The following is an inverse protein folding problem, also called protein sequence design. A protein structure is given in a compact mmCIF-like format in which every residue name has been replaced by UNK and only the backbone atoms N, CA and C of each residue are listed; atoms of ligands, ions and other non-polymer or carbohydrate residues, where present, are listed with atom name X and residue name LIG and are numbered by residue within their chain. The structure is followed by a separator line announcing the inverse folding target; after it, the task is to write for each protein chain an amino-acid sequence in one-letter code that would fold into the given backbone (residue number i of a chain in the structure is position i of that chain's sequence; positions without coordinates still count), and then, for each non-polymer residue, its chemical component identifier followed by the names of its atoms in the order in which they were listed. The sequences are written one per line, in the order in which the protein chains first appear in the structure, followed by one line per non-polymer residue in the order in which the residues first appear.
data_IF_829037154683
#
_entry.id   IF_829037154683
#
_cell.length_a   1.000
_cell.length_b   1.000
_cell.length_c   1.000
_cell.angle_alpha   90.00
_cell.angle_beta   90.00
_cell.angle_gamma   90.00
#
_symmetry.space_group_name_H-M   'P 1'
#
loop_
_entity.id
_entity.type
_entity.pdbx_description
1 polymer ?
#
# COMPACT_ATOMS: atom_id res chain seq x y z
N UNK A 1 1.53 5.95 14.67
CA UNK A 1 0.27 6.65 13.72
C UNK A 1 -0.51 7.42 15.29
N UNK A 2 -0.61 7.02 16.13
CA UNK A 2 -1.00 7.67 17.01
C UNK A 2 -0.06 8.03 18.32
N UNK A 3 -0.08 9.29 18.19
CA UNK A 3 0.70 10.10 20.00
C UNK A 3 0.43 8.71 21.26
N UNK A 4 -0.40 8.42 21.38
CA UNK A 4 -0.62 7.35 22.98
C UNK A 4 -0.25 6.14 22.88
N UNK A 5 0.05 5.91 21.28
CA UNK A 5 0.12 4.13 20.59
C UNK A 5 1.27 3.67 21.47
N UNK A 6 0.87 2.71 22.52
CA UNK A 6 1.85 1.63 22.85
C UNK A 6 1.90 -0.07 22.39
N UNK A 7 1.35 -0.29 21.61
CA UNK A 7 0.63 -1.39 21.10
C UNK A 7 1.86 -2.30 20.26
N UNK A 8 1.65 -3.37 19.31
CA UNK A 8 2.50 -3.93 18.68
C UNK A 8 1.85 -3.05 17.36
N UNK A 9 3.33 -2.81 16.75
CA UNK A 9 3.43 -2.71 15.14
C UNK A 9 3.23 -3.46 14.26
N UNK A 10 4.17 -4.88 14.34
CA UNK A 10 3.89 -5.86 13.41
C UNK A 10 4.56 -7.11 14.19
N UNK A 11 4.55 -7.76 13.13
CA UNK A 11 5.46 -9.82 13.92
C UNK A 11 6.06 -9.71 13.21
N UNK A 12 7.20 -10.46 13.79
CA UNK A 12 8.13 -11.30 12.69
C UNK A 12 7.92 -12.80 13.09
N UNK A 13 8.43 -13.53 12.25
CA UNK A 13 8.43 -15.21 12.53
C UNK A 13 9.64 -15.46 12.20
N UNK A 14 10.33 -16.04 12.96
CA UNK A 14 12.15 -16.69 12.62
C UNK A 14 12.09 -18.33 11.87
N UNK A 15 13.12 -18.04 10.98
CA UNK A 15 12.93 -19.90 10.54
C UNK A 15 13.26 -20.40 11.12
N UNK A 16 14.80 -20.22 11.82
CA UNK A 16 15.04 -21.45 13.08
C UNK A 16 14.32 -22.23 13.84
N UNK A 17 13.13 -21.72 14.31
CA UNK A 17 11.80 -22.33 14.70
C UNK A 17 10.27 -22.33 14.81
N UNK A 18 9.87 -21.19 13.94
CA UNK A 18 8.78 -20.82 13.43
C UNK A 18 8.33 -20.04 14.91
N UNK A 19 8.74 -19.83 15.65
CA UNK A 19 8.40 -18.58 16.42
C UNK A 19 8.36 -17.33 16.20
N UNK A 20 7.17 -16.71 16.89
CA UNK A 20 6.79 -15.37 16.15
C UNK A 20 6.98 -14.53 17.71
N UNK A 21 7.40 -13.35 17.44
CA UNK A 21 8.13 -12.08 18.13
C UNK A 21 6.88 -10.66 17.73
N UNK A 22 6.05 -9.74 18.49
CA UNK A 22 5.74 -8.88 18.22
C UNK A 22 6.77 -7.66 18.32
N UNK A 23 6.92 -6.76 17.29
CA UNK A 23 7.43 -5.44 17.87
C UNK A 23 7.05 -4.42 18.02
N UNK A 24 7.12 -3.87 19.18
CA UNK A 24 6.30 -2.41 19.76
C UNK A 24 7.27 -1.23 19.20
N UNK A 25 6.54 -0.38 19.83
CA UNK A 25 7.26 0.66 19.75
C UNK A 25 8.29 0.84 20.91
N UNK A 26 9.19 1.96 20.91
CA UNK A 26 10.27 2.53 22.13
C UNK A 26 9.44 2.57 23.15
N UNK A 27 8.85 3.88 22.94
CA UNK A 27 7.62 4.25 23.77
C UNK A 27 6.75 4.75 23.04
N UNK A 28 5.52 5.39 23.64
CA UNK A 28 4.34 5.58 23.32
C UNK A 28 4.39 6.58 22.36
N UNK A 29 3.94 6.01 21.20
CA UNK A 29 3.87 7.31 19.89
C UNK A 29 4.89 7.45 19.27
N UNK A 30 6.17 6.24 19.77
CA UNK A 30 7.53 6.53 19.31
C UNK A 30 8.04 5.44 17.89
N UNK A 31 9.17 4.94 17.78
CA UNK A 31 9.99 4.48 17.06
C UNK A 31 9.73 3.09 17.31
N UNK A 32 9.57 2.03 16.13
CA UNK A 32 9.57 0.71 16.60
C UNK A 32 10.97 0.02 16.94
N UNK A 33 10.45 -0.94 18.05
CA UNK A 33 12.07 -1.27 18.67
C UNK A 33 12.77 -2.24 17.79
N UNK A 34 13.82 -1.67 17.07
CA UNK A 34 14.26 -2.87 15.54
C UNK A 34 15.33 -3.65 16.76
N UNK A 35 15.98 -3.19 17.79
CA UNK A 35 16.45 -3.68 18.79
C UNK A 35 16.33 -5.04 18.70
N UNK A 36 15.00 -4.98 19.56
CA UNK A 36 14.03 -6.44 19.97
C UNK A 36 13.85 -7.48 18.63
N UNK A 37 13.74 -7.03 17.28
CA UNK A 37 13.72 -7.79 16.11
C UNK A 37 15.03 -8.53 15.47
N UNK A 38 15.87 -7.80 15.94
CA UNK A 38 17.69 -7.80 15.62
C UNK A 38 18.13 -8.78 16.51
N UNK A 39 17.82 -8.81 17.36
CA UNK A 39 17.66 -9.97 19.00
C UNK A 39 17.00 -11.11 18.28
N UNK A 40 15.95 -10.71 18.44
CA UNK A 40 15.28 -12.50 18.35
C UNK A 40 15.51 -13.00 16.42
N UNK A 41 16.00 -12.08 15.74
CA UNK A 41 16.29 -12.46 14.42
C UNK A 41 17.64 -13.12 14.17
N UNK A 42 18.26 -13.25 15.04
CA UNK A 42 20.26 -13.14 15.42
C UNK A 42 20.31 -14.57 14.59
N UNK A 43 21.02 -14.83 14.21
CA UNK A 43 21.25 -16.24 13.35
C UNK A 43 20.66 -16.82 12.37
N UNK A 44 19.27 -16.32 12.18
CA UNK A 44 18.21 -16.74 11.31
C UNK A 44 17.89 -15.73 10.27
N UNK A 45 16.90 -16.18 9.53
CA UNK A 45 15.98 -15.31 8.72
C UNK A 45 14.66 -14.60 9.44
N UNK A 46 14.05 -13.82 9.46
CA UNK A 46 12.89 -13.43 9.78
C UNK A 46 12.15 -13.21 8.69
N UNK A 47 10.35 -13.54 8.50
CA UNK A 47 9.59 -12.65 7.83
C UNK A 47 8.64 -12.01 8.57
N UNK A 48 7.66 -10.59 8.10
CA UNK A 48 6.58 -10.28 8.66
C UNK A 48 5.77 -10.60 8.30
N UNK A 49 4.92 -11.27 9.31
CA UNK A 49 3.60 -12.14 9.46
C UNK A 49 2.53 -11.22 9.55
N UNK A 50 2.40 -10.34 10.17
CA UNK A 50 1.15 -9.71 10.40
C UNK A 50 2.25 -7.36 10.39
N UNK A 51 1.16 -7.28 9.72
CA UNK A 51 1.23 -5.55 9.69
C UNK A 51 -0.21 -5.48 10.71
N UNK A 52 0.13 -4.36 11.97
CA UNK A 52 -0.78 -4.54 12.90
C UNK A 52 -1.37 -2.93 12.38
N UNK A 53 -2.95 -3.00 12.74
CA UNK A 53 -3.71 -1.90 12.44
C UNK A 53 -3.37 -1.15 14.02
N UNK A 54 -3.16 -0.20 14.07
CA UNK A 54 -3.16 1.19 15.33
C UNK A 54 -4.45 1.58 15.49
N UNK A 55 -5.17 1.81 14.93
CA UNK A 55 -6.56 1.55 14.87
C UNK A 55 -7.43 1.02 15.97
N UNK A 56 -8.92 1.55 16.79
CA UNK A 56 -8.94 0.56 17.61
C UNK A 56 -10.44 -0.49 16.47
N UNK A 57 -9.97 -0.53 14.75
CA UNK A 57 -10.81 -1.33 14.01
C UNK A 57 -10.10 -3.09 14.43
N UNK A 58 -8.47 -2.69 14.32
CA UNK A 58 -8.00 -3.42 14.09
C UNK A 58 -7.76 -4.88 12.87
N UNK A 59 -7.87 -3.80 11.81
CA UNK A 59 -7.96 -4.31 10.26
C UNK A 59 -6.37 -4.50 10.10
N UNK A 60 -6.14 -6.01 10.20
CA UNK A 60 -4.39 -6.38 10.17
C UNK A 60 -4.46 -6.87 9.40
N UNK A 61 -3.05 -6.21 8.34
CA UNK A 61 -3.20 -7.28 7.16
C UNK A 61 -2.14 -7.90 7.57
N UNK A 62 -2.48 -9.31 6.82
CA UNK A 62 -1.74 -10.33 7.18
C UNK A 62 -1.50 -11.23 5.51
N UNK A 63 -0.64 -12.69 5.37
CA UNK A 63 -0.33 -12.97 3.95
C UNK A 63 -1.60 -13.24 3.38
N UNK A 64 -1.45 -12.29 2.09
CA UNK A 64 -2.48 -12.18 1.05
C UNK A 64 -3.10 -13.62 0.43
N UNK A 65 -4.31 -13.99 0.21
CA UNK A 65 -4.80 -15.14 0.22
C UNK A 65 -4.70 -15.27 -1.15
N UNK A 66 -5.36 -16.61 -1.83
CA UNK A 66 -5.25 -16.48 -3.65
C UNK A 66 -6.15 -15.71 -3.77
N UNK A 67 -5.82 -15.38 -5.16
CA UNK A 67 -7.07 -14.95 -5.67
C UNK A 67 -7.32 -15.24 -7.44
N UNK A 68 -8.01 -14.18 -7.90
CA UNK A 68 -8.30 -14.14 -9.49
C UNK A 68 -7.34 -14.40 -10.24
N UNK A 69 -6.39 -13.22 -10.33
CA UNK A 69 -4.68 -13.52 -10.62
C UNK A 69 -3.45 -14.61 -10.35
N UNK A 70 -3.43 -14.91 -8.90
CA UNK A 70 -2.45 -15.54 -8.89
C UNK A 70 -2.87 -16.73 -7.68
N UNK A 71 -2.41 -18.07 -7.50
CA UNK A 71 -2.86 -18.68 -6.66
C UNK A 71 -2.79 -18.74 -5.50
N UNK A 72 -1.90 -17.77 -4.93
CA UNK A 72 -1.54 -17.65 -3.32
C UNK A 72 -1.12 -18.50 -2.67
N UNK A 73 -1.27 -18.98 -1.37
CA UNK A 73 -1.21 -17.24 -0.54
C UNK A 73 0.30 -17.01 -0.66
N UNK A 74 0.42 -15.69 -0.89
CA UNK A 74 1.68 -15.06 -1.67
C UNK A 74 2.94 -14.86 -0.24
N UNK A 75 3.71 -14.45 -0.79
CA UNK A 75 4.79 -14.55 -0.02
C UNK A 75 4.82 -13.52 1.32
N UNK A 76 5.60 -13.86 2.44
CA UNK A 76 5.53 -12.67 3.47
C UNK A 76 6.95 -11.88 3.18
N UNK A 77 7.34 -10.61 3.46
CA UNK A 77 8.17 -9.72 3.32
C UNK A 77 9.50 -9.90 4.40
N UNK A 78 10.54 -10.05 3.91
CA UNK A 78 11.58 -10.59 4.93
C UNK A 78 11.89 -9.02 5.88
N UNK A 79 12.33 -9.65 7.05
CA UNK A 79 12.25 -8.46 8.10
C UNK A 79 13.01 -7.58 8.01
N UNK A 80 14.36 -7.86 6.96
CA UNK A 80 15.79 -7.17 7.57
C UNK A 80 15.67 -6.24 5.75
N UNK A 81 14.68 -6.56 5.20
CA UNK A 81 15.37 -6.01 3.49
C UNK A 81 15.12 -4.61 3.35
N UNK A 82 14.02 -3.87 3.93
CA UNK A 82 14.35 -2.58 4.03
C UNK A 82 14.27 -1.46 5.39
N UNK A 83 16.34 -1.62 5.61
CA UNK A 83 16.72 -0.99 6.83
C UNK A 83 16.48 0.52 6.33
N UNK A 84 15.96 1.50 7.84
CA UNK A 84 15.79 2.65 7.79
C UNK A 84 15.79 3.32 9.27
N UNK A 85 16.14 5.08 8.71
CA UNK A 85 16.00 5.84 10.47
C UNK A 85 15.22 6.46 10.35
N UNK A 86 14.38 6.72 11.75
CA UNK A 86 13.67 7.67 11.83
C UNK A 86 13.99 8.75 12.90
N UNK A 87 14.12 9.58 12.77
CA UNK A 87 15.07 10.66 14.10
C UNK A 87 16.42 9.85 14.82
N UNK A 88 16.84 9.38 13.67
CA UNK A 88 18.24 8.66 13.86
C UNK A 88 18.33 7.16 14.82
N UNK A 89 16.48 7.13 14.87
CA UNK A 89 16.34 5.24 15.30
C UNK A 89 16.37 4.41 14.26
N UNK A 90 16.86 3.45 14.26
CA UNK A 90 17.12 2.16 13.31
C UNK A 90 15.12 2.17 13.27
N UNK A 91 14.84 1.53 12.08
CA UNK A 91 14.03 1.22 12.12
C UNK A 91 14.02 -0.05 10.36
N UNK A 92 12.76 -0.85 10.15
CA UNK A 92 12.95 -1.60 9.16
C UNK A 92 10.88 -1.24 8.11
N UNK A 93 11.36 -0.87 7.12
CA UNK A 93 9.90 -0.85 6.48
C UNK A 93 9.65 -2.32 6.16
N UNK A 94 8.74 -2.61 4.85
CA UNK A 94 8.24 -3.78 4.10
C UNK A 94 8.93 -3.98 2.40
N UNK A 95 9.91 -4.69 2.68
CA UNK A 95 10.55 -4.25 1.34
C UNK A 95 9.58 -5.84 0.52
N UNK A 96 8.76 -5.40 -0.58
CA UNK A 96 8.00 -6.06 -1.34
C UNK A 96 8.32 -6.72 -2.88
N UNK A 97 9.11 -7.83 -2.90
CA UNK A 97 9.04 -8.25 -4.21
C UNK A 97 8.43 -8.89 -5.04
N UNK A 98 7.99 -9.32 -6.26
CA UNK A 98 7.33 -10.00 -6.68
C UNK A 98 6.90 -11.23 -6.30
N UNK A 99 5.36 -11.73 -6.38
CA UNK A 99 4.67 -12.34 -5.00
C UNK A 99 4.68 -12.46 -3.85
N UNK A 100 4.73 -11.29 -3.44
CA UNK A 100 4.52 -10.55 -1.88
C UNK A 100 3.54 -10.16 -1.84
N UNK A 101 2.30 -10.00 -1.17
CA UNK A 101 1.38 -9.27 -0.72
C UNK A 101 0.93 -9.45 0.73
N UNK A 102 0.03 -8.47 1.31
CA UNK A 102 -0.62 -8.52 2.49
C UNK A 102 -2.63 -8.37 2.03
N UNK A 103 -3.15 -8.56 2.97
CA UNK A 103 -4.53 -8.11 2.91
C UNK A 103 -5.44 -8.22 4.04
N UNK A 104 -6.27 -8.05 4.11
CA UNK A 104 -7.71 -7.81 4.93
C UNK A 104 -8.90 -7.96 4.58
N UNK A 105 -9.58 -9.14 3.90
CA UNK A 105 -10.51 -9.47 3.74
C UNK A 105 -12.15 -8.84 3.97
N UNK A 106 -11.79 -8.58 5.38
CA UNK A 106 -13.13 -9.14 6.50
C UNK A 106 -13.04 -7.44 7.30
N UNK A 107 -12.19 -6.61 6.94
CA UNK A 107 -11.81 -5.25 7.69
C UNK A 107 -13.07 -4.66 7.63
N UNK A 108 -13.15 -3.94 9.00
CA UNK A 108 -14.28 -2.82 9.45
C UNK A 108 -13.88 -1.46 9.26
N UNK A 109 -15.15 -0.40 9.00
CA UNK A 109 -15.11 0.63 9.10
C UNK A 109 -14.32 1.66 7.80
N UNK A 110 -14.28 0.38 7.30
CA UNK A 110 -13.48 0.92 5.69
C UNK A 110 -14.82 1.71 4.76
N UNK A 111 -14.16 2.24 4.03
CA UNK A 111 -15.26 3.15 2.73
C UNK A 111 -16.29 1.85 2.13
N UNK A 112 -17.38 2.03 1.65
CA UNK A 112 -17.52 0.94 1.25
C UNK A 112 -18.86 1.82 -0.08
N UNK A 113 -18.93 1.51 -0.95
CA UNK A 113 -19.83 1.95 -2.47
C UNK A 113 -19.75 3.09 -2.44
N UNK A 114 -20.08 4.22 -2.81
CA UNK A 114 -19.80 5.50 -3.30
C UNK A 114 -19.27 6.45 -2.01
N UNK A 115 -19.24 5.82 -0.64
CA UNK A 115 -18.55 6.72 0.28
C UNK A 115 -17.60 7.28 0.42
N UNK A 116 -17.30 8.02 1.12
CA UNK A 116 -15.74 8.93 0.72
C UNK A 116 -14.84 8.41 1.76
N UNK A 117 -13.26 8.16 1.57
CA UNK A 117 -12.52 7.86 1.98
C UNK A 117 -10.95 8.52 1.57
N UNK A 118 -10.07 8.38 2.44
CA UNK A 118 -8.56 9.38 1.85
C UNK A 118 -7.44 8.19 2.49
N UNK A 119 -6.58 8.07 1.48
CA UNK A 119 -5.50 7.15 2.32
C UNK A 119 -4.15 7.87 2.08
N UNK A 120 -2.99 7.65 2.28
CA UNK A 120 -1.64 7.72 2.37
C UNK A 120 -0.88 6.71 2.64
N UNK A 121 0.34 6.42 1.88
CA UNK A 121 1.22 5.89 2.33
C UNK A 121 2.44 6.61 1.77
N UNK A 122 3.80 5.99 3.26
CA UNK A 122 4.76 6.39 2.51
C UNK A 122 5.64 5.09 1.97
N UNK A 123 6.09 5.70 0.86
CA UNK A 123 7.16 4.76 -0.21
C UNK A 123 8.26 4.78 -0.85
N UNK A 124 9.19 3.95 -0.76
CA UNK A 124 10.72 4.09 -1.45
C UNK A 124 10.25 4.54 -3.20
N UNK A 125 10.63 5.40 -3.38
CA UNK A 125 9.92 6.38 -4.65
C UNK A 125 10.90 5.52 -5.82
N UNK A 126 12.48 5.20 -5.20
CA UNK A 126 12.90 4.57 -6.05
C UNK A 126 12.83 2.96 -6.62
N UNK A 127 11.73 1.71 -5.53
CA UNK A 127 11.86 0.74 -5.73
C UNK A 127 10.22 0.08 -6.24
N UNK A 128 10.71 0.26 -7.61
CA UNK A 128 9.01 -0.11 -8.19
C UNK A 128 9.59 -1.08 -9.53
N UNK A 129 8.43 -1.40 -10.30
CA UNK A 129 8.52 -2.26 -11.29
C UNK A 129 7.10 -1.72 -12.27
N UNK A 130 7.08 -2.31 -13.49
CA UNK A 130 5.82 -2.02 -14.69
C UNK A 130 5.01 -3.48 -14.12
N UNK A 131 5.21 -4.28 -13.26
CA UNK A 131 3.99 -5.46 -12.96
C UNK A 131 2.61 -4.99 -12.51
N UNK A 132 1.95 -5.97 -12.31
CA UNK A 132 0.56 -5.77 -11.43
C UNK A 132 0.51 -6.26 -10.45
N UNK A 133 0.18 -5.66 -9.41
CA UNK A 133 0.09 -4.43 -8.80
C UNK A 133 0.51 -3.66 -7.56
N UNK A 134 1.30 -2.36 -7.77
CA UNK A 134 1.80 -2.15 -6.16
C UNK A 134 0.65 -1.35 -5.50
N UNK A 135 -0.37 -1.62 -4.88
CA UNK A 135 -1.07 -0.64 -4.43
C UNK A 135 -0.89 -1.00 -3.09
N UNK A 136 -1.47 0.13 -2.53
CA UNK A 136 -1.89 -0.09 -0.96
C UNK A 136 -3.61 0.79 -0.46
N UNK A 137 -4.60 0.37 -0.24
CA UNK A 137 -5.76 0.71 0.27
C UNK A 137 -7.10 0.06 -0.19
N UNK A 138 -8.32 0.62 -0.25
CA UNK A 138 -9.74 -0.18 -0.59
C UNK A 138 -9.80 -1.17 -2.13
N UNK A 139 -9.95 -2.57 -0.94
CA UNK A 139 -10.37 -3.36 -2.62
C UNK A 139 -11.71 -4.41 -2.18
N UNK A 140 -11.33 -5.63 -3.12
CA UNK A 140 -12.83 -6.46 -3.45
C UNK A 140 -12.70 -7.48 -2.36
N UNK A 141 -13.76 -8.14 -1.50
CA UNK A 141 -13.64 -8.89 -0.27
C UNK A 141 -13.40 -9.94 -0.35
N UNK A 142 -13.05 -10.81 -1.51
CA UNK A 142 -13.38 -12.17 -2.24
C UNK A 142 -11.68 -12.31 -3.19
N UNK A 143 -10.90 -11.21 -3.21
CA UNK A 143 -9.69 -11.68 -3.82
C UNK A 143 -9.53 -11.52 -5.45
N UNK A 144 -10.96 -11.00 -5.50
CA UNK A 144 -11.55 -11.20 -7.65
C UNK A 144 -11.85 -9.85 -8.36
N UNK A 145 -11.41 -9.89 -9.04
CA UNK A 145 -11.81 -8.55 -9.81
C UNK A 145 -13.31 -8.64 -10.01
N UNK A 146 -14.00 -7.51 -9.50
CA UNK A 146 -15.75 -7.28 -9.54
C UNK A 146 -16.09 -6.42 -10.18
N UNK A 147 -14.95 -5.88 -11.16
CA UNK A 147 -15.04 -4.86 -12.28
C UNK A 147 -15.19 -3.58 -11.60
N UNK A 148 -15.08 -2.10 -12.87
CA UNK A 148 -14.73 -0.89 -12.33
C UNK A 148 -15.81 -0.31 -11.05
N UNK A 149 -14.48 0.49 -10.56
CA UNK A 149 -14.75 1.18 -9.69
C UNK A 149 -15.04 0.17 -8.01
N UNK A 150 -14.86 -1.09 -8.09
CA UNK A 150 -15.04 -2.01 -6.68
C UNK A 150 -13.69 -1.78 -5.73
N UNK A 151 -12.35 -1.23 -6.49
CA UNK A 151 -11.45 -0.50 -5.44
C UNK A 151 -10.99 1.08 -5.65
N UNK A 152 -10.17 1.42 -4.84
CA UNK A 152 -9.56 2.62 -4.72
C UNK A 152 -8.47 2.59 -3.87
N UNK A 153 -7.59 2.05 -4.53
CA UNK A 153 -6.04 2.20 -3.93
C UNK A 153 -5.12 2.82 -4.48
N UNK A 154 -4.37 3.36 -3.68
CA UNK A 154 -2.81 4.09 -4.27
C UNK A 154 -1.82 2.63 -5.18
N UNK A 155 -1.84 3.54 -6.20
CA UNK A 155 -1.06 2.65 -7.08
C UNK A 155 0.53 3.20 -7.14
N UNK A 156 1.62 2.58 -6.94
CA UNK A 156 2.92 3.09 -7.52
C UNK A 156 4.03 2.23 -8.10
N UNK A 157 4.05 2.62 -9.53
CA UNK A 157 4.86 2.39 -10.53
C UNK A 157 4.93 2.79 -12.09
N UNK A 158 5.42 2.07 -12.67
CA UNK A 158 5.58 2.61 -14.00
C UNK A 158 5.09 1.74 -15.35
N UNK A 159 4.30 0.79 -14.70
CA UNK A 159 3.30 0.47 -16.25
C UNK A 159 2.45 1.36 -16.79
N UNK A 160 2.00 0.77 -18.07
CA UNK A 160 1.48 1.51 -19.28
C UNK A 160 0.72 0.85 -19.65
N UNK A 161 0.17 0.24 -19.37
CA UNK A 161 -1.22 -0.84 -19.35
C UNK A 161 -2.50 -0.29 -19.72
N UNK A 162 -3.02 0.51 -18.71
CA UNK A 162 -3.42 1.16 -18.41
C UNK A 162 -3.59 3.08 -18.53
N UNK A 163 -4.02 3.87 -17.51
CA UNK A 163 -2.68 5.34 -17.07
C UNK A 163 -1.96 4.96 -17.13
N UNK A 164 -1.14 6.55 -17.18
CA UNK A 164 0.06 6.83 -17.42
C UNK A 164 0.26 8.49 -17.10
N UNK A 165 1.44 8.77 -16.35
CA UNK A 165 1.59 10.57 -16.37
C UNK A 165 2.53 10.63 -17.48
N UNK A 166 3.60 11.56 -17.41
CA UNK A 166 4.43 12.41 -18.06
C UNK A 166 5.57 11.96 -17.68
N UNK A 167 6.60 11.70 -18.49
CA UNK A 167 7.75 11.12 -18.26
C UNK A 167 8.05 9.31 -18.65
N UNK A 168 8.89 8.87 -17.67
CA UNK A 168 9.44 7.74 -17.98
C UNK A 168 8.77 6.94 -16.08
N UNK A 169 8.25 7.76 -15.47
CA UNK A 169 7.53 6.84 -14.49
C UNK A 169 8.64 6.76 -13.05
N UNK A 170 8.55 6.62 -12.20
CA UNK A 170 7.34 5.96 -11.41
C UNK A 170 6.18 7.06 -11.70
N UNK A 171 4.79 6.83 -11.16
CA UNK A 171 3.48 7.67 -10.79
C UNK A 171 2.90 7.29 -9.43
N UNK A 172 2.28 8.24 -8.83
CA UNK A 172 1.43 7.72 -8.31
C UNK A 172 0.08 7.84 -8.86
N UNK A 173 -1.18 6.71 -8.53
CA UNK A 173 -1.99 6.58 -9.39
C UNK A 173 -3.04 6.23 -8.91
N UNK A 174 -4.48 6.23 -9.02
CA UNK A 174 -5.52 5.35 -8.25
C UNK A 174 -6.00 4.23 -9.14
N UNK A 175 -6.14 2.94 -8.57
CA UNK A 175 -6.71 1.61 -8.55
C UNK A 175 -7.75 1.78 -8.49
N UNK A 176 -8.66 1.56 -9.51
CA UNK A 176 -10.10 1.50 -9.29
C UNK A 176 -10.78 0.58 -9.71
N UNK A 177 -10.01 -0.33 -9.59
CA UNK A 177 -10.30 -1.83 -10.48
C UNK A 177 -10.69 -1.63 -12.23
N UNK A 178 -10.15 -2.53 -13.01
CA UNK A 178 -9.83 -2.66 -14.35
C UNK A 178 -9.28 -1.37 -15.01
N UNK A 179 -8.42 -0.64 -14.13
CA UNK A 179 -7.90 0.50 -14.76
C UNK A 179 -7.07 1.12 -13.62
N UNK A 180 -5.78 1.60 -13.48
CA UNK A 180 -4.96 2.50 -13.20
C UNK A 180 -5.27 4.25 -14.05
N UNK A 181 -5.48 4.92 -13.23
CA UNK A 181 -5.75 6.10 -13.31
C UNK A 181 -4.95 7.42 -12.60
N UNK A 182 -4.19 8.29 -13.83
CA UNK A 182 -3.46 9.26 -13.45
C UNK A 182 -3.90 10.80 -13.76
N UNK A 183 -5.17 10.54 -13.72
CA UNK A 183 -6.02 11.54 -13.85
C UNK A 183 -8.01 11.80 -14.44
N UNK A 184 -8.54 11.98 -14.96
CA UNK A 184 -9.04 12.32 -15.99
C UNK A 184 -9.97 10.80 -16.81
N UNK A 185 -8.73 11.19 -17.93
CA UNK A 185 -8.44 10.12 -19.24
C UNK A 185 -8.17 8.96 -18.25
N UNK A 186 -8.51 7.98 -19.25
CA UNK A 186 -8.76 6.14 -18.92
C UNK A 186 -6.43 5.66 -19.18
N UNK A 187 -5.91 6.85 -19.78
CA UNK A 187 -4.79 6.86 -20.37
C UNK A 187 -4.24 7.73 -19.95
N UNK A 188 -3.48 8.86 -20.96
CA UNK A 188 -2.33 9.58 -20.71
C UNK A 188 -2.73 10.85 -19.68
N UNK A 189 -2.25 11.51 -18.94
CA UNK A 189 -2.99 12.46 -18.27
C UNK A 189 -1.44 13.43 -18.09
N UNK A 190 -1.19 14.12 -18.80
CA UNK A 190 0.09 14.85 -18.58
C UNK A 190 0.28 15.56 -17.51
N UNK A 191 -0.96 15.68 -16.57
CA UNK A 191 -0.17 16.11 -15.44
C UNK A 191 -0.17 15.64 -14.07
N UNK A 192 0.20 14.47 -14.49
CA UNK A 192 0.94 12.95 -13.51
C UNK A 192 2.17 12.89 -13.52
N UNK A 193 3.01 13.88 -12.95
CA UNK A 193 4.58 14.00 -12.89
C UNK A 193 4.81 12.41 -12.35
N UNK A 194 6.35 12.05 -13.38
CA UNK A 194 7.30 11.29 -12.38
C UNK A 194 7.61 11.75 -11.22
N UNK A 195 7.76 10.88 -10.16
CA UNK A 195 8.07 10.92 -9.10
C UNK A 195 8.94 9.86 -8.04
N UNK A 196 10.19 10.62 -7.77
CA UNK A 196 11.08 9.14 -7.02
C UNK A 196 11.47 9.42 -5.72
N UNK A 197 10.85 10.58 -5.02
CA UNK A 197 11.81 10.47 -3.84
C UNK A 197 11.76 9.22 -3.21
N UNK A 198 13.11 8.96 -2.79
CA UNK A 198 13.45 8.15 -1.64
C UNK A 198 12.36 7.59 -0.63
N UNK A 199 12.13 8.60 0.15
CA UNK A 199 10.39 8.40 0.79
C UNK A 199 9.64 10.02 0.37
N UNK A 200 8.50 8.88 -0.69
CA UNK A 200 7.32 9.45 -1.35
C UNK A 200 6.37 9.66 -0.41
N UNK A 201 5.73 9.91 -0.06
CA UNK A 201 4.45 10.90 0.20
C UNK A 201 3.66 10.01 -0.66
N UNK A 202 2.77 9.32 -1.02
CA UNK A 202 1.67 8.98 -2.18
C UNK A 202 0.30 9.41 -0.90
N UNK A 203 -0.82 9.73 -1.99
CA UNK A 203 -1.77 10.29 -1.49
C UNK A 203 -2.99 9.76 -2.93
N UNK A 204 -4.14 9.23 -2.45
CA UNK A 204 -5.66 8.92 -3.07
C UNK A 204 -6.58 9.89 -2.33
N UNK A 205 -7.49 10.28 -2.60
CA UNK A 205 -8.67 10.81 -1.60
C UNK A 205 -9.52 10.36 -2.84
N UNK A 206 -11.14 9.94 -2.38
CA UNK A 206 -12.05 9.81 -2.81
C UNK A 206 -13.57 9.94 -2.66
N UNK A 207 -14.52 10.49 -3.34
CA UNK A 207 -16.27 10.68 -2.51
C UNK A 207 -16.60 10.40 -3.92
N UNK A 208 -17.95 10.91 -3.98
CA UNK A 208 -18.87 10.91 -4.93
C UNK A 208 -18.57 11.66 -5.81
N UNK A 209 -18.51 11.39 -6.98
CA UNK A 209 -17.74 11.69 -8.58
C UNK A 209 -17.16 12.59 -8.31
N UNK A 210 -16.05 12.90 -7.19
CA UNK A 210 -14.59 13.31 -7.30
C UNK A 210 -13.43 12.88 -6.25
N UNK A 211 -12.36 13.28 -7.02
CA UNK A 211 -11.22 12.29 -6.84
C UNK A 211 -10.06 12.84 -6.49
N UNK A 212 -8.71 12.85 -5.67
CA UNK A 212 -7.41 13.37 -6.11
C UNK A 212 -6.29 12.43 -6.01
N UNK A 213 -5.51 12.65 -6.63
CA UNK A 213 -4.23 12.56 -6.17
C UNK A 213 -3.33 13.39 -5.72
N UNK A 214 -2.30 13.13 -4.58
CA UNK A 214 -1.23 14.24 -4.15
C UNK A 214 -0.06 13.07 -3.76
N UNK A 215 1.15 14.01 -4.20
CA UNK A 215 2.18 13.41 -3.78
C UNK A 215 3.28 14.88 -3.29
N UNK A 216 4.42 13.74 -2.46
CA UNK A 216 5.49 14.58 -1.88
C UNK A 216 6.65 14.22 -1.53
N UNK A 217 7.62 14.61 -1.48
CA UNK A 217 8.97 14.34 -0.87
C UNK A 217 8.74 14.10 0.76
N UNK A 218 8.40 12.94 1.69
CA UNK A 218 8.28 12.74 3.15
C UNK A 218 9.22 13.15 3.93
N UNK A 219 10.45 13.73 3.54
CA UNK A 219 11.64 14.08 4.08
C UNK A 219 11.33 15.69 4.54
N UNK A 220 10.84 16.48 3.34
CA UNK A 220 10.79 17.91 3.09
C UNK A 220 9.41 18.52 2.08
N UNK A 221 9.26 19.43 2.61
CA UNK A 221 8.21 20.64 1.67
C UNK A 221 6.88 20.33 2.11
N UNK A 222 6.51 20.71 0.79
CA UNK A 222 4.92 20.26 0.58
C UNK A 222 4.09 19.12 -0.13
N UNK A 223 2.88 18.89 0.07
CA UNK A 223 2.45 18.22 -0.87
C UNK A 223 2.35 18.82 -2.13
N UNK A 224 2.21 18.38 -2.95
CA UNK A 224 1.72 18.59 -4.66
C UNK A 224 0.39 18.02 -5.07
N UNK A 225 -0.50 18.56 -6.08
CA UNK A 225 -1.95 17.63 -6.10
C UNK A 225 -1.65 17.32 -7.71
N UNK A 226 -1.32 16.43 -7.97
CA UNK A 226 -1.39 15.87 -9.49
C UNK A 226 -2.71 15.79 -10.68
N UNK A 227 -3.87 15.20 -9.32
CA UNK A 227 -5.08 15.63 -9.80
C UNK A 227 -6.01 16.09 -8.85
N UNK A 228 -7.07 16.56 -9.52
CA UNK A 228 -7.99 16.87 -7.83
C UNK A 228 -9.88 17.32 -8.88
N UNK A 229 -10.36 16.26 -9.15
CA UNK A 229 -11.92 16.48 -9.94
C UNK A 229 -12.38 15.20 -10.39
N UNK A 230 -13.29 15.19 -11.24
CA UNK A 230 -14.57 14.52 -11.51
C UNK A 230 -13.67 12.79 -11.56
N UNK A 231 -14.99 11.78 -11.27
CA UNK A 231 -14.24 10.58 -11.94
C UNK A 231 -13.92 10.58 -13.54
N UNK A 232 -12.95 9.21 -13.24
CA UNK A 232 -12.66 9.36 -14.83
C UNK A 232 -13.69 9.02 -15.80
N UNK A 233 -13.32 9.64 -17.27
CA UNK A 233 -14.28 9.62 -17.97
C UNK A 233 -15.16 8.23 -19.09
N UNK A 234 -14.96 7.52 -18.45
CA UNK A 234 -15.46 5.81 -18.86
C UNK A 234 -16.46 5.45 -17.52
N UNK A 235 -17.16 4.73 -18.10
CA UNK A 235 -18.26 3.74 -17.66
C UNK A 235 -18.03 2.78 -16.25
N UNK A 236 -18.70 3.26 -15.41
CA UNK A 236 -18.64 2.32 -14.04
C UNK A 236 -17.60 2.90 -12.61
N UNK A 237 -17.43 3.86 -13.07
CA UNK A 237 -16.14 4.58 -12.24
C UNK A 237 -17.41 5.56 -11.28
N UNK A 238 -18.26 5.82 -11.60
CA UNK A 238 -19.69 6.60 -10.67
C UNK A 238 -20.71 6.23 -10.67
N UNK A 239 -21.81 5.66 -9.89
CA UNK A 239 -21.38 6.05 -8.75
C UNK A 239 -19.75 4.50 -8.27
N UNK A 240 -18.91 4.65 -7.43
CA UNK A 240 -17.98 3.96 -7.52
C UNK A 240 -18.90 2.64 -6.09
N UNK A 241 -18.33 1.59 -6.28
CA UNK A 241 -18.72 0.37 -5.76
C UNK A 241 -17.91 -0.44 -4.55
N UNK A 242 -17.13 0.44 -4.00
CA UNK A 242 -15.91 -0.04 -3.37
C UNK A 242 -16.07 -1.46 -2.07
N UNK A 243 -15.73 -2.30 -1.62
CA UNK A 243 -16.01 -3.38 -0.98
C UNK A 243 -15.40 -3.52 0.80
N UNK A 244 -14.18 -2.39 0.70
CA UNK A 244 -14.25 -2.22 1.87
C UNK A 244 -13.14 -3.29 2.63
N UNK A 245 -12.28 -4.36 1.75
CA UNK A 245 -11.37 -4.84 2.04
C UNK A 245 -10.13 -3.77 2.01
N UNK A 246 -8.30 -4.65 2.53
CA UNK A 246 -7.28 -3.57 2.65
C UNK A 246 -6.21 -5.00 2.00
N UNK A 247 -5.64 -4.48 0.85
CA UNK A 247 -5.00 -4.47 0.50
C UNK A 247 -3.56 -3.88 0.30
N UNK A 248 -1.92 -4.58 0.29
CA UNK A 248 -0.63 -3.85 -0.20
C UNK A 248 0.12 -5.13 -0.52
N UNK A 249 0.73 -4.38 -1.44
CA UNK A 249 1.47 -5.16 -2.26
C UNK A 249 1.04 -5.74 -3.89
N UNK A 250 0.14 -6.19 -4.13
CA UNK A 250 -0.71 -6.82 -5.08
C UNK A 250 -1.68 -6.03 -5.42
N UNK A 251 -2.85 -6.03 -6.48
CA UNK A 251 -3.94 -5.74 -7.38
C UNK A 251 -5.25 -6.27 -6.11
N UNK A 252 -6.56 -5.97 -6.30
CA UNK A 252 -7.57 -6.69 -5.95
C UNK A 252 -8.04 -8.18 -6.17
N UNK A 253 -7.59 -8.01 -7.22
CA UNK A 253 -8.11 -9.74 -7.60
C UNK A 253 -6.36 -10.50 -7.35
N UNK A 254 -6.14 -10.05 -6.77
CA UNK A 254 -4.35 -10.87 -6.14
C UNK A 254 -3.01 -10.79 -7.35
N UNK A 255 -3.44 -9.92 -8.28
CA UNK A 255 -1.81 -9.58 -8.66
C UNK A 255 -0.41 -9.48 -8.34
N UNK A 256 0.07 -10.15 -8.57
CA UNK A 256 1.14 -10.74 -7.54
C UNK A 256 2.56 -9.71 -8.02
N UNK A 257 2.23 -9.18 -9.76
CA UNK A 257 3.85 -9.32 -10.41
C UNK A 257 4.15 -7.87 -9.95
N UNK A 258 4.05 -6.45 -8.98
CA UNK A 258 4.97 -5.50 -8.64
C UNK A 258 5.70 -5.86 -7.77
N UNK A 259 6.21 -4.85 -7.54
CA UNK A 259 7.03 -4.30 -6.68
C UNK A 259 7.21 -2.77 -5.59
N UNK A 260 7.88 -2.95 -4.35
CA UNK A 260 7.85 -1.72 -4.06
C UNK A 260 8.14 -1.70 -2.30
N UNK A 261 8.24 -0.65 -1.85
CA UNK A 261 8.71 -0.66 -0.03
C UNK A 261 7.28 0.35 0.71
N UNK A 262 6.88 -0.30 1.88
CA UNK A 262 5.70 0.61 2.51
C UNK A 262 6.94 0.41 3.82
N UNK A 263 6.52 2.01 4.39
CA UNK A 263 6.93 2.30 5.81
C UNK A 263 6.29 2.96 6.64
#
# INVERSE_FOLDING_TARGET
LYAAYNGPLYQVRRSSDNSTRDIGVVSAGGVANAAAQDSFCSGTSCVITVIYDQSSRHNNLTQAPAGGAAPGPDKLANAVSAPTSLNGHKAYGVYIPPGTGYRDNTATGTATGDNPEGEYAIFDGTHYNGGCCFDYGNAETNSRDDGNGTMEAIYFGNIRVWGYGSGNGPWIMADLENGLFSGLNQHYNANDPTVNYRYLTAMVNGGPNHWAILGGNAQSGNLSTFYDGARPNVSGYNPMRKQGAIILGTGGDNSDGAQGTFY
#
